data_IF_382846873212
#
_entry.id   IF_382846873212
#
_cell.length_a   1.000
_cell.length_b   1.000
_cell.length_c   1.000
_cell.angle_alpha   90.00
_cell.angle_beta   90.00
_cell.angle_gamma   90.00
#
_symmetry.space_group_name_H-M   'P 1'
#
loop_
_entity.id
_entity.type
_entity.pdbx_description
1 polymer ?
#
# COMPACT_ATOMS: atom_id res chain seq x y z
N UNK A 1 82.28 56.11 -23.13
CA UNK A 1 82.82 56.07 -22.34
C UNK A 1 82.60 54.11 -22.53
N UNK A 2 83.67 53.57 -23.42
CA UNK A 2 84.74 52.70 -23.22
C UNK A 2 84.48 51.77 -21.90
N UNK A 3 84.53 50.61 -21.66
CA UNK A 3 85.08 49.29 -22.67
C UNK A 3 85.28 48.18 -22.31
N UNK A 4 85.33 46.95 -22.65
CA UNK A 4 86.39 45.90 -22.84
C UNK A 4 85.52 44.59 -21.41
N UNK A 5 85.27 43.53 -21.91
CA UNK A 5 86.13 41.90 -22.18
C UNK A 5 86.33 41.06 -21.25
N UNK A 6 86.49 39.85 -20.71
CA UNK A 6 86.99 38.73 -20.23
C UNK A 6 86.68 37.55 -20.64
N UNK A 7 88.03 36.94 -21.17
CA UNK A 7 87.98 35.46 -21.58
C UNK A 7 88.09 34.45 -20.80
N UNK A 8 87.43 33.14 -20.85
CA UNK A 8 88.06 31.81 -20.68
C UNK A 8 87.68 30.46 -21.63
N UNK A 9 88.11 29.30 -22.03
CA UNK A 9 88.98 28.93 -22.75
C UNK A 9 88.25 27.51 -22.91
N UNK A 10 88.91 26.61 -24.00
CA UNK A 10 88.82 25.66 -24.96
C UNK A 10 88.24 24.03 -24.46
N UNK A 11 87.14 23.39 -24.88
CA UNK A 11 86.68 22.36 -24.53
C UNK A 11 87.95 21.16 -24.82
N UNK A 12 87.77 20.29 -24.12
CA UNK A 12 88.92 18.71 -24.54
C UNK A 12 87.87 17.70 -25.11
N UNK A 13 87.96 16.97 -25.91
CA UNK A 13 87.40 16.00 -27.00
C UNK A 13 86.57 14.99 -26.10
N UNK A 14 85.22 14.52 -26.30
CA UNK A 14 84.80 13.69 -25.58
C UNK A 14 85.20 12.00 -26.33
N UNK A 15 84.52 10.70 -25.63
CA UNK A 15 85.25 9.96 -26.58
C UNK A 15 83.90 9.41 -27.62
N UNK A 16 84.20 8.42 -28.52
CA UNK A 16 83.03 8.03 -29.35
C UNK A 16 82.01 6.91 -28.84
N UNK A 17 80.56 7.13 -29.37
CA UNK A 17 79.81 6.26 -28.85
C UNK A 17 80.01 4.87 -29.42
N UNK A 18 79.22 4.25 -28.13
CA UNK A 18 79.00 2.87 -27.97
C UNK A 18 77.99 2.00 -28.82
N UNK A 19 77.81 0.76 -30.17
CA UNK A 19 77.04 1.16 -31.08
C UNK A 19 75.85 0.67 -29.98
N UNK A 20 74.22 0.56 -30.81
CA UNK A 20 72.94 0.90 -29.83
C UNK A 20 72.39 -0.84 -29.90
N UNK A 21 71.46 -1.53 -28.92
CA UNK A 21 71.48 -2.63 -28.48
C UNK A 21 70.07 -2.70 -29.97
N UNK A 22 70.10 -3.96 -30.75
CA UNK A 22 69.05 -4.64 -31.10
C UNK A 22 67.71 -4.78 -30.63
N UNK A 23 66.44 -3.98 -30.61
CA UNK A 23 65.48 -4.00 -30.26
C UNK A 23 64.53 -5.97 -30.29
N UNK A 24 63.90 -5.94 -29.14
CA UNK A 24 63.75 -7.19 -28.33
C UNK A 24 62.38 -7.18 -29.10
N UNK A 25 62.04 -8.47 -29.70
CA UNK A 25 60.65 -9.07 -30.46
C UNK A 25 59.53 -8.44 -29.53
N UNK A 26 58.60 -7.95 -30.38
CA UNK A 26 57.06 -7.71 -29.91
C UNK A 26 56.26 -9.02 -29.49
N UNK A 27 55.81 -8.86 -28.36
CA UNK A 27 54.99 -9.98 -28.17
C UNK A 27 53.56 -10.02 -29.05
N UNK A 28 53.13 -11.19 -29.45
CA UNK A 28 51.90 -11.37 -30.16
C UNK A 28 50.29 -11.07 -28.91
N UNK A 29 49.47 -10.40 -29.44
CA UNK A 29 48.03 -10.37 -29.25
C UNK A 29 47.64 -11.66 -28.43
N UNK A 30 47.12 -10.87 -27.45
CA UNK A 30 46.41 -12.18 -27.07
C UNK A 30 45.20 -12.26 -27.37
N UNK A 31 44.09 -13.68 -27.55
CA UNK A 31 42.82 -13.78 -28.25
C UNK A 31 42.21 -12.86 -26.91
N UNK A 32 41.32 -12.52 -27.96
CA UNK A 32 40.03 -11.73 -27.01
C UNK A 32 39.24 -12.75 -26.66
N UNK A 33 38.30 -12.48 -25.19
CA UNK A 33 37.64 -13.88 -24.39
C UNK A 33 36.40 -13.72 -25.33
N UNK A 34 35.62 -14.85 -25.80
CA UNK A 34 34.11 -15.56 -25.88
C UNK A 34 33.58 -15.23 -25.12
N UNK A 35 32.03 -14.14 -26.01
CA UNK A 35 31.12 -14.03 -25.39
C UNK A 35 30.30 -15.01 -24.47
N UNK A 36 29.79 -14.74 -22.75
CA UNK A 36 29.41 -16.00 -22.29
C UNK A 36 27.64 -16.15 -23.04
N UNK A 37 27.63 -17.62 -22.95
CA UNK A 37 25.89 -17.72 -23.21
C UNK A 37 24.79 -16.86 -22.44
N UNK A 38 23.93 -16.45 -23.35
CA UNK A 38 23.26 -15.88 -22.76
C UNK A 38 21.99 -16.38 -21.69
N UNK A 39 21.12 -16.25 -20.82
CA UNK A 39 20.52 -17.29 -19.72
C UNK A 39 18.69 -17.68 -20.66
N UNK A 40 18.42 -18.45 -20.87
CA UNK A 40 17.21 -18.73 -21.73
C UNK A 40 16.07 -18.26 -20.96
N UNK A 41 15.33 -18.05 -21.18
CA UNK A 41 13.83 -17.09 -20.68
C UNK A 41 13.22 -18.40 -19.74
N UNK A 42 12.54 -18.03 -18.78
CA UNK A 42 12.31 -18.75 -17.94
C UNK A 42 10.78 -18.74 -17.76
N UNK A 43 9.85 -20.03 -17.90
CA UNK A 43 8.83 -19.86 -18.32
C UNK A 43 7.91 -18.96 -17.32
N UNK A 44 6.77 -18.49 -17.83
CA UNK A 44 5.83 -17.21 -17.46
C UNK A 44 4.82 -18.22 -16.36
N UNK A 45 4.10 -17.40 -15.13
CA UNK A 45 3.64 -18.62 -14.27
C UNK A 45 2.52 -19.12 -14.47
N UNK A 46 2.14 -20.04 -14.57
CA UNK A 46 0.54 -20.69 -15.02
C UNK A 46 -0.20 -19.70 -13.56
N UNK A 47 -1.54 -19.75 -14.69
CA UNK A 47 -2.90 -18.90 -13.85
C UNK A 47 -3.31 -19.82 -13.12
N UNK A 48 -3.45 -19.20 -11.45
CA UNK A 48 -3.75 -20.05 -10.36
C UNK A 48 -5.59 -20.18 -10.55
N UNK A 49 -6.08 -21.29 -10.41
CA UNK A 49 -7.48 -21.88 -10.84
C UNK A 49 -8.27 -20.39 -9.61
N UNK A 50 -9.36 -20.23 -10.41
CA UNK A 50 -10.36 -18.98 -9.64
C UNK A 50 -11.26 -19.86 -8.98
N UNK A 51 -11.16 -19.51 -8.13
CA UNK A 51 -11.88 -19.71 -6.80
C UNK A 51 -13.21 -20.25 -7.16
N UNK A 52 -14.18 -21.39 -7.00
CA UNK A 52 -15.39 -21.80 -7.55
C UNK A 52 -16.50 -21.40 -6.60
N UNK A 53 -17.01 -20.27 -7.13
CA UNK A 53 -18.50 -19.54 -6.56
C UNK A 53 -18.52 -20.26 -5.27
N UNK A 54 -18.74 -19.65 -3.93
CA UNK A 54 -19.22 -20.31 -2.63
C UNK A 54 -20.57 -20.20 -3.28
N UNK A 55 -21.54 -21.36 -2.45
CA UNK A 55 -23.05 -21.66 -3.05
C UNK A 55 -23.85 -20.28 -1.70
N UNK A 56 -24.60 -19.01 -2.27
CA UNK A 56 -25.14 -18.21 -1.72
C UNK A 56 -26.17 -19.30 -0.94
N UNK A 57 -25.89 -19.51 0.15
CA UNK A 57 -27.55 -20.08 0.92
C UNK A 57 -28.35 -19.33 1.21
N UNK A 58 -29.45 -19.75 0.29
CA UNK A 58 -30.46 -18.50 0.02
C UNK A 58 -31.53 -18.62 1.30
N UNK A 59 -30.47 -18.14 2.55
CA UNK A 59 -31.72 -17.97 3.75
C UNK A 59 -32.86 -17.26 3.50
N UNK A 60 -34.13 -18.09 3.49
CA UNK A 60 -35.81 -17.04 3.17
C UNK A 60 -35.57 -15.58 4.36
N UNK A 61 -35.11 -14.52 4.31
CA UNK A 61 -34.92 -13.44 5.40
C UNK A 61 -36.40 -13.44 5.09
N UNK A 62 -36.84 -13.43 6.55
CA UNK A 62 -38.47 -13.16 6.47
C UNK A 62 -38.38 -11.72 7.39
N UNK A 63 -39.58 -10.87 7.64
CA UNK A 63 -39.44 -9.73 8.11
C UNK A 63 -39.91 -10.05 9.36
N UNK A 64 -38.65 -9.44 10.20
CA UNK A 64 -38.90 -9.20 11.86
C UNK A 64 -39.80 -8.38 12.07
N UNK A 65 -39.43 -6.77 12.05
CA UNK A 65 -40.11 -5.74 12.18
C UNK A 65 -39.61 -4.09 11.75
N UNK A 66 -40.09 -3.26 12.70
CA UNK A 66 -39.38 -2.11 12.78
C UNK A 66 -38.00 -1.96 13.82
N UNK A 67 -37.13 -1.22 13.55
CA UNK A 67 -36.14 -0.34 14.61
C UNK A 67 -37.12 0.64 15.22
N UNK A 68 -37.75 0.11 17.14
CA UNK A 68 -38.10 1.24 17.83
C UNK A 68 -37.77 1.47 19.20
N UNK A 69 -37.02 0.82 19.08
CA UNK A 69 -36.67 0.71 20.79
C UNK A 69 -34.68 1.06 20.64
N UNK A 70 -34.44 2.26 20.27
CA UNK A 70 -33.45 3.16 19.68
C UNK A 70 -32.49 3.06 21.49
N UNK A 71 -33.44 3.50 22.13
CA UNK A 71 -33.29 4.19 23.25
C UNK A 71 -32.62 2.93 24.48
N UNK A 72 -33.38 1.83 24.98
CA UNK A 72 -33.33 0.24 25.05
C UNK A 72 -31.87 0.14 24.66
N UNK A 73 -31.27 -0.04 23.32
CA UNK A 73 -30.19 -0.26 22.68
C UNK A 73 -29.58 0.79 22.99
N UNK A 74 -29.19 1.72 23.21
CA UNK A 74 -28.16 2.96 23.27
C UNK A 74 -27.52 2.82 25.29
N UNK A 75 -29.14 2.12 25.97
CA UNK A 75 -28.61 1.88 26.91
C UNK A 75 -28.42 0.27 27.42
N UNK A 76 -28.39 -0.47 26.63
CA UNK A 76 -27.73 -1.50 27.28
C UNK A 76 -26.29 -1.52 26.02
N UNK A 77 -25.88 -0.87 25.62
CA UNK A 77 -24.53 -0.58 25.29
C UNK A 77 -23.78 0.74 26.46
N UNK A 78 -24.83 0.76 27.60
CA UNK A 78 -23.91 1.81 28.72
C UNK A 78 -23.87 3.26 28.05
N UNK A 79 -24.86 4.24 27.20
CA UNK A 79 -25.14 5.24 27.01
C UNK A 79 -26.52 5.60 27.44
N UNK A 80 -26.88 6.81 27.67
CA UNK A 80 -28.06 7.35 28.51
C UNK A 80 -29.12 7.03 27.56
N UNK A 81 -29.27 7.52 26.19
CA UNK A 81 -30.47 7.27 25.52
C UNK A 81 -29.62 7.41 24.19
N UNK A 82 -30.92 7.34 23.35
CA UNK A 82 -30.88 7.66 21.92
C UNK A 82 -31.54 9.07 21.64
N UNK A 83 -30.84 9.74 20.69
CA UNK A 83 -31.17 11.02 20.14
C UNK A 83 -31.37 11.22 18.31
N UNK A 84 -32.19 11.92 18.18
CA UNK A 84 -32.21 12.12 16.71
C UNK A 84 -32.02 13.61 16.91
N UNK A 85 -30.28 13.80 15.87
CA UNK A 85 -29.84 15.19 15.81
C UNK A 85 -30.08 15.75 14.26
N UNK A 86 -30.69 14.87 13.65
CA UNK A 86 -31.21 15.36 12.02
C UNK A 86 -32.57 15.03 11.76
N UNK A 87 -32.77 14.53 10.73
CA UNK A 87 -34.04 14.32 9.74
C UNK A 87 -33.96 12.49 8.86
N UNK A 88 -32.93 12.26 8.84
CA UNK A 88 -32.92 11.12 8.34
C UNK A 88 -32.38 9.97 9.13
N UNK A 89 -32.70 8.78 8.17
CA UNK A 89 -33.14 7.18 9.27
C UNK A 89 -31.39 7.16 9.55
N UNK A 90 -30.56 7.99 9.06
CA UNK A 90 -28.87 7.81 9.65
C UNK A 90 -28.37 8.83 10.96
N UNK A 91 -29.57 9.60 11.03
CA UNK A 91 -29.28 10.54 12.26
C UNK A 91 -29.36 10.17 13.30
N UNK A 92 -29.63 8.92 13.81
CA UNK A 92 -29.74 8.32 15.31
C UNK A 92 -28.15 8.03 16.09
N UNK A 93 -28.32 8.89 17.21
CA UNK A 93 -27.07 8.64 17.76
C UNK A 93 -27.40 8.52 19.08
N UNK A 94 -26.54 7.51 19.66
CA UNK A 94 -25.89 7.25 21.15
C UNK A 94 -26.05 8.23 22.17
N UNK A 95 -26.16 9.06 23.13
CA UNK A 95 -25.77 10.04 23.76
C UNK A 95 -25.59 9.90 25.08
N UNK A 96 -24.06 9.82 25.20
CA UNK A 96 -23.52 9.73 26.70
C UNK A 96 -24.27 10.66 27.79
N UNK A 97 -24.10 10.67 29.02
CA UNK A 97 -24.17 11.46 30.49
C UNK A 97 -23.46 12.85 30.28
N UNK A 98 -22.50 12.86 29.40
CA UNK A 98 -21.19 13.98 29.34
C UNK A 98 -21.60 14.34 27.71
N UNK A 99 -22.39 14.05 27.02
CA UNK A 99 -23.15 14.96 26.05
C UNK A 99 -22.83 14.29 24.48
N UNK A 100 -21.76 12.70 25.12
CA UNK A 100 -20.89 12.95 23.70
C UNK A 100 -21.93 11.70 22.44
N UNK A 101 -21.82 11.79 21.35
CA UNK A 101 -22.49 11.64 20.55
C UNK A 101 -21.96 10.35 19.86
N UNK A 102 -22.81 9.05 19.50
CA UNK A 102 -22.23 8.11 18.68
C UNK A 102 -22.81 7.53 18.00
N UNK A 103 -22.34 7.36 16.52
CA UNK A 103 -23.63 6.09 15.79
C UNK A 103 -24.03 5.23 16.00
N UNK A 104 -25.07 5.02 15.83
CA UNK A 104 -25.69 3.28 15.85
C UNK A 104 -25.81 2.34 14.85
N UNK A 105 -24.67 1.36 15.18
CA UNK A 105 -24.58 0.51 14.76
C UNK A 105 -26.26 -0.54 14.23
N UNK A 106 -27.38 -0.61 13.33
CA UNK A 106 -28.32 -0.50 12.65
C UNK A 106 -28.50 -2.34 12.74
N UNK A 107 -27.55 -2.83 12.24
CA UNK A 107 -27.49 -4.47 12.40
C UNK A 107 -27.55 -4.91 13.52
N UNK A 108 -26.62 -3.98 14.58
CA UNK A 108 -26.55 -4.95 15.99
C UNK A 108 -27.94 -4.83 16.41
N UNK A 109 -28.58 -3.40 16.48
CA UNK A 109 -29.28 -2.95 16.78
C UNK A 109 -30.88 -3.87 16.99
N UNK A 110 -30.69 -4.28 15.33
CA UNK A 110 -31.87 -5.39 15.04
C UNK A 110 -31.62 -6.46 15.68
N UNK A 111 -30.29 -7.32 15.55
CA UNK A 111 -30.07 -8.10 16.56
C UNK A 111 -30.35 -8.11 18.22
N UNK A 112 -29.82 -7.03 17.93
CA UNK A 112 -30.64 -7.20 20.12
C UNK A 112 -32.24 -7.17 20.03
N UNK A 113 -32.41 -6.09 19.53
CA UNK A 113 -33.93 -5.75 19.19
C UNK A 113 -34.93 -7.21 19.52
N UNK A 114 -34.18 -8.41 18.51
CA UNK A 114 -35.49 -9.10 17.97
C UNK A 114 -34.23 -10.56 18.48
N UNK A 115 -33.42 -10.33 19.03
CA UNK A 115 -32.77 -11.48 19.75
C UNK A 115 -32.65 -12.36 18.63
N UNK A 116 -32.14 -12.32 17.34
CA UNK A 116 -32.03 -12.63 16.48
C UNK A 116 -29.83 -12.52 16.10
N UNK A 117 -29.40 -13.34 16.09
CA UNK A 117 -28.03 -13.12 14.86
C UNK A 117 -27.93 -14.13 14.21
N UNK A 118 -27.65 -13.98 12.43
CA UNK A 118 -27.36 -12.72 12.28
C UNK A 118 -28.77 -12.09 11.92
N UNK A 119 -28.84 -10.82 11.92
CA UNK A 119 -29.75 -10.33 12.22
C UNK A 119 -30.07 -9.06 10.52
N UNK A 120 -30.60 -8.97 9.58
CA UNK A 120 -30.31 -7.68 8.19
C UNK A 120 -30.57 -6.56 8.82
N UNK A 121 -30.65 -5.16 9.10
CA UNK A 121 -31.20 -4.44 9.12
C UNK A 121 -31.26 -3.48 7.58
N UNK A 122 -32.35 -3.49 6.39
CA UNK A 122 -31.85 -2.85 5.76
C UNK A 122 -33.50 -1.55 5.62
N UNK A 123 -32.78 -0.33 4.82
CA UNK A 123 -33.53 0.98 4.86
C UNK A 123 -34.87 1.19 4.01
N UNK A 124 -35.75 1.34 4.59
CA UNK A 124 -37.04 1.21 3.88
C UNK A 124 -37.00 2.98 3.19
N UNK A 125 -36.88 4.08 3.88
CA UNK A 125 -37.04 5.23 3.12
C UNK A 125 -35.88 6.29 3.60
N UNK A 126 -35.04 6.46 3.61
CA UNK A 126 -33.91 7.75 3.99
C UNK A 126 -34.58 9.07 4.85
N UNK A 127 -35.39 9.84 4.24
CA UNK A 127 -35.84 10.54 4.86
C UNK A 127 -36.59 10.27 5.59
N UNK A 128 -36.89 9.01 7.00
CA UNK A 128 -37.93 8.98 7.67
C UNK A 128 -37.09 8.19 8.56
N UNK A 129 -36.63 8.81 9.48
CA UNK A 129 -35.99 8.38 10.79
C UNK A 129 -36.46 7.26 11.63
N UNK A 130 -37.65 6.38 11.01
CA UNK A 130 -38.09 5.29 11.51
C UNK A 130 -38.03 3.82 10.59
N UNK A 131 -37.59 4.18 9.38
CA UNK A 131 -37.81 3.35 7.90
C UNK A 131 -37.21 2.45 7.89
N UNK A 132 -36.10 2.08 9.07
CA UNK A 132 -35.54 0.94 9.66
C UNK A 132 -36.31 0.03 9.72
N UNK A 133 -35.52 -1.42 8.66
CA UNK A 133 -36.46 -2.90 9.35
C UNK A 133 -35.80 -3.56 9.01
N UNK A 134 -35.68 -4.86 10.32
CA UNK A 134 -35.40 -6.02 10.44
C UNK A 134 -35.85 -7.18 9.46
N UNK A 135 -34.44 -7.94 9.14
CA UNK A 135 -34.40 -9.13 8.66
C UNK A 135 -34.03 -10.46 9.43
N UNK A 136 -34.53 -11.43 9.45
CA UNK A 136 -33.53 -12.80 10.11
C UNK A 136 -33.86 -14.08 9.36
#
# INVERSE_FOLDING_TARGET
PTTQQGQTPSPTSAPSPTPSPTPSPTPSPTPSPTPSPTPSPTPSPTPSPTPSPTPTQTSTLVILGKLTDWNGYCQSIGYASATLVGSTAYDWRCVSSSGQQVGIWVQTLCEWQYNINPAEARLVDFNNPNAWQCWG
#
